data_IF_934321011064
#
_entry.id   IF_934321011064
#
_cell.length_a   1.000
_cell.length_b   1.000
_cell.length_c   1.000
_cell.angle_alpha   90.00
_cell.angle_beta   90.00
_cell.angle_gamma   90.00
#
_symmetry.space_group_name_H-M   'P 1'
#
loop_
_entity.id
_entity.type
_entity.pdbx_description
1 polymer ?
#
# COMPACT_ATOMS: atom_id res chain seq x y z
N UNK A 1 32.45 76.84 39.40
CA UNK A 1 31.82 76.21 37.78
C UNK A 1 32.56 76.29 36.77
N UNK A 2 33.11 75.10 36.42
CA UNK A 2 32.70 74.32 35.53
C UNK A 2 33.04 72.75 35.80
N UNK A 3 32.00 71.80 35.54
CA UNK A 3 32.25 70.83 35.84
C UNK A 3 33.29 69.89 34.83
N UNK A 4 34.02 68.95 35.57
CA UNK A 4 33.93 67.73 34.45
C UNK A 4 32.92 66.98 34.28
N UNK A 5 33.28 66.31 32.60
CA UNK A 5 31.89 64.83 32.59
C UNK A 5 32.97 64.19 31.56
N UNK A 6 33.06 62.82 32.50
CA UNK A 6 33.48 61.76 32.10
C UNK A 6 32.65 60.52 30.43
N UNK A 7 33.35 60.67 29.62
CA UNK A 7 32.45 60.06 28.80
C UNK A 7 32.84 58.51 28.90
N UNK A 8 31.85 57.98 29.34
CA UNK A 8 31.29 55.95 29.59
C UNK A 8 31.33 55.55 27.89
N UNK A 9 32.08 54.93 27.63
CA UNK A 9 31.69 53.92 26.29
C UNK A 9 31.00 53.17 26.62
N UNK A 10 29.99 53.12 25.74
CA UNK A 10 28.74 51.93 25.99
C UNK A 10 29.00 50.80 24.97
N UNK A 11 29.54 49.51 25.18
CA UNK A 11 29.64 48.24 24.05
C UNK A 11 28.41 47.99 24.22
N UNK A 12 27.59 48.13 22.77
CA UNK A 12 26.37 47.48 22.20
C UNK A 12 26.95 46.28 22.01
N UNK A 13 26.82 45.25 22.32
CA UNK A 13 26.65 43.84 22.12
C UNK A 13 25.56 44.16 20.76
N UNK A 14 26.26 44.30 19.25
CA UNK A 14 25.04 43.83 17.87
C UNK A 14 24.23 42.37 18.49
N UNK A 15 23.53 41.87 18.60
CA UNK A 15 22.61 40.85 18.62
C UNK A 15 22.60 40.29 17.08
N UNK A 16 23.09 40.19 16.06
CA UNK A 16 22.60 39.50 14.73
C UNK A 16 21.63 39.10 14.49
N UNK A 17 20.72 38.92 13.66
CA UNK A 17 19.85 38.10 13.47
C UNK A 17 20.26 36.27 13.64
N UNK A 18 19.77 35.84 14.71
CA UNK A 18 20.32 34.26 14.28
C UNK A 18 20.02 33.80 13.50
N UNK A 19 20.60 33.43 12.54
CA UNK A 19 20.56 32.88 10.94
C UNK A 19 19.53 31.72 10.94
N UNK A 20 18.56 31.44 10.60
CA UNK A 20 17.11 30.55 10.56
C UNK A 20 18.45 29.16 9.43
N UNK A 21 18.92 28.31 10.02
CA UNK A 21 19.08 27.54 9.51
C UNK A 21 18.86 27.01 8.29
N UNK A 22 18.76 26.63 7.01
CA UNK A 22 17.77 26.28 5.98
C UNK A 22 17.93 25.02 6.67
N UNK A 23 16.29 24.83 5.80
CA UNK A 23 15.43 23.28 6.65
C UNK A 23 16.15 22.36 5.75
N UNK A 24 16.46 21.26 6.59
CA UNK A 24 16.72 19.98 5.77
C UNK A 24 16.45 18.82 6.21
N UNK A 25 16.00 18.16 4.96
CA UNK A 25 15.90 16.76 4.78
C UNK A 25 16.67 15.52 5.48
N UNK A 26 16.48 15.25 6.34
CA UNK A 26 16.98 13.92 7.09
C UNK A 26 17.02 12.53 6.34
N UNK A 27 15.23 12.60 5.84
CA UNK A 27 15.54 11.49 5.16
C UNK A 27 13.86 11.28 4.52
N UNK A 28 13.54 9.83 3.84
CA UNK A 28 11.96 9.53 3.43
C UNK A 28 11.59 8.85 3.25
N UNK A 29 10.56 8.57 3.17
CA UNK A 29 9.39 7.06 3.11
C UNK A 29 8.40 7.32 1.94
N UNK A 30 8.88 6.72 0.58
CA UNK A 30 7.78 6.78 -0.08
C UNK A 30 6.69 5.32 -0.30
N UNK A 31 5.74 5.48 -0.06
CA UNK A 31 4.89 4.25 -0.67
C UNK A 31 4.67 4.72 -2.49
N UNK A 32 4.74 3.48 -3.01
CA UNK A 32 4.46 3.95 -4.76
C UNK A 32 3.78 2.76 -4.98
N UNK A 33 2.25 3.35 -6.09
CA UNK A 33 1.78 2.64 -7.13
C UNK A 33 2.81 2.00 -8.25
N UNK A 34 2.62 1.14 -8.57
CA UNK A 34 2.70 0.06 -9.74
C UNK A 34 2.39 1.67 -11.05
N UNK A 35 3.08 1.21 -12.19
CA UNK A 35 2.92 1.88 -13.18
C UNK A 35 1.71 1.22 -14.18
N UNK A 36 1.78 1.30 -15.49
CA UNK A 36 0.69 1.02 -16.19
C UNK A 36 1.08 -0.73 -16.24
N UNK A 37 -0.20 -1.82 -16.73
CA UNK A 37 0.03 -2.65 -16.60
C UNK A 37 -1.15 -3.47 -17.50
N UNK A 38 -0.91 -4.75 -17.80
CA UNK A 38 -2.03 -5.20 -18.76
C UNK A 38 -2.94 -5.82 -17.68
N UNK A 39 -4.54 -5.73 -18.02
CA UNK A 39 -5.65 -6.01 -17.46
C UNK A 39 -5.88 -6.97 -16.86
N UNK A 40 -6.08 -7.25 -15.41
CA UNK A 40 -6.84 -7.81 -14.21
C UNK A 40 -7.80 -8.89 -14.72
N UNK A 41 -8.16 -8.51 -15.83
CA UNK A 41 -9.09 -9.77 -16.73
C UNK A 41 -8.38 -10.97 -16.89
N UNK A 42 -6.94 -10.56 -17.68
CA UNK A 42 -6.43 -11.71 -18.14
C UNK A 42 -5.12 -12.10 -16.98
N UNK A 43 -5.31 -12.25 -16.14
CA UNK A 43 -4.30 -13.14 -15.30
C UNK A 43 -3.26 -13.76 -16.16
N UNK A 44 -1.88 -13.79 -15.71
CA UNK A 44 -0.91 -13.42 -14.67
C UNK A 44 -0.70 -12.05 -15.72
N UNK A 45 -1.26 -10.58 -14.62
CA UNK A 45 -1.03 -9.52 -14.79
C UNK A 45 0.64 -8.87 -15.03
N UNK A 46 1.08 -7.90 -16.47
CA UNK A 46 2.45 -7.79 -16.42
C UNK A 46 2.62 -6.29 -16.15
N UNK A 47 3.37 -5.51 -16.01
CA UNK A 47 4.18 -4.16 -16.33
C UNK A 47 4.02 -3.96 -17.54
N UNK A 48 3.80 -2.99 -18.42
CA UNK A 48 3.79 -2.31 -20.05
C UNK A 48 5.15 -1.45 -19.82
N UNK A 49 5.57 -1.51 -20.98
CA UNK A 49 6.51 -0.39 -21.58
C UNK A 49 6.50 1.04 -20.69
N UNK A 50 5.02 1.41 -21.38
CA UNK A 50 4.30 2.56 -20.41
C UNK A 50 4.84 2.64 -18.86
N UNK A 51 3.97 1.53 -18.39
CA UNK A 51 4.33 1.59 -16.86
C UNK A 51 5.91 1.67 -16.92
N UNK A 52 6.60 1.24 -16.85
CA UNK A 52 7.68 1.06 -17.00
C UNK A 52 8.51 2.62 -17.16
N UNK A 53 7.87 3.25 -18.21
CA UNK A 53 8.53 4.71 -18.00
C UNK A 53 7.95 5.76 -17.11
N UNK A 54 6.55 5.65 -16.78
CA UNK A 54 6.36 6.47 -15.84
C UNK A 54 6.71 6.07 -14.59
N UNK A 55 7.07 4.45 -13.86
CA UNK A 55 7.76 4.75 -12.89
C UNK A 55 9.33 5.18 -12.87
N UNK A 56 9.96 4.85 -14.04
CA UNK A 56 10.87 5.30 -14.39
C UNK A 56 11.33 7.13 -14.15
N UNK A 57 9.99 7.51 -14.76
CA UNK A 57 10.34 9.09 -14.48
C UNK A 57 9.95 9.67 -13.37
N UNK A 58 9.18 8.86 -12.51
CA UNK A 58 9.09 8.74 -10.82
C UNK A 58 10.32 9.05 -9.84
N UNK A 59 11.09 8.08 -10.53
CA UNK A 59 12.48 7.26 -9.44
C UNK A 59 13.34 8.67 -10.45
N UNK A 60 13.11 8.98 -11.36
CA UNK A 60 14.64 9.91 -11.50
C UNK A 60 14.04 11.46 -10.88
N UNK A 61 12.43 11.91 -11.17
CA UNK A 61 11.91 13.00 -10.36
C UNK A 61 12.27 12.74 -8.66
N UNK A 62 12.50 11.56 -8.33
CA UNK A 62 12.67 11.64 -6.57
C UNK A 62 14.49 11.80 -6.69
N UNK A 63 14.96 11.31 -7.65
CA UNK A 63 16.54 11.57 -7.95
C UNK A 63 16.75 12.70 -7.82
N UNK A 64 16.26 13.88 -8.31
CA UNK A 64 16.26 15.37 -8.75
C UNK A 64 16.29 15.99 -8.02
N UNK A 65 15.63 15.55 -6.96
CA UNK A 65 14.64 15.43 -5.67
C UNK A 65 15.92 15.80 -4.18
N UNK A 66 15.87 14.53 -4.42
CA UNK A 66 16.97 14.00 -2.69
C UNK A 66 18.36 13.73 -2.92
N UNK A 67 18.56 12.89 -3.93
CA UNK A 67 20.00 12.31 -4.31
C UNK A 67 20.82 13.24 -5.37
N UNK A 68 20.76 14.16 -6.07
CA UNK A 68 21.30 14.71 -6.94
C UNK A 68 22.34 15.72 -6.11
N UNK A 69 23.62 16.42 -6.26
CA UNK A 69 23.97 17.44 -5.66
C UNK A 69 23.38 18.49 -5.85
N UNK A 70 22.92 18.94 -6.98
CA UNK A 70 22.19 19.98 -6.99
C UNK A 70 20.86 20.23 -6.52
N UNK A 71 20.22 19.25 -6.07
CA UNK A 71 18.61 18.73 -5.21
C UNK A 71 18.55 19.85 -4.66
N UNK A 72 17.28 20.22 -4.78
CA UNK A 72 17.02 21.70 -3.38
C UNK A 72 16.46 21.00 -2.73
N UNK A 73 15.84 20.15 -2.18
CA UNK A 73 16.22 19.18 -1.31
C UNK A 73 16.96 17.89 -0.89
N UNK A 74 18.15 17.35 -1.68
CA UNK A 74 19.13 16.71 -1.45
C UNK A 74 19.18 16.38 0.44
N UNK A 75 19.41 15.03 0.39
CA UNK A 75 19.30 14.30 1.37
C UNK A 75 20.92 13.95 2.03
N UNK A 76 21.28 14.73 2.86
CA UNK A 76 22.54 15.17 2.95
C UNK A 76 23.44 13.76 2.77
N UNK A 77 23.05 12.83 3.86
CA UNK A 77 23.57 11.43 3.79
C UNK A 77 23.18 10.54 2.42
N UNK A 78 22.79 11.06 1.42
CA UNK A 78 22.49 10.27 0.56
C UNK A 78 23.64 10.16 -0.46
N UNK A 79 24.26 9.46 -1.45
CA UNK A 79 25.63 9.07 -2.16
C UNK A 79 24.64 9.68 -3.44
N UNK A 80 24.85 10.52 -3.71
CA UNK A 80 25.06 10.80 -5.42
C UNK A 80 25.46 10.03 -6.77
N UNK A 81 26.26 9.71 -6.37
CA UNK A 81 26.91 9.18 -7.55
C UNK A 81 26.84 7.46 -7.58
N UNK A 82 27.61 6.79 -6.65
CA UNK A 82 27.36 5.10 -6.59
C UNK A 82 26.93 4.62 -5.29
N UNK A 83 25.71 4.16 -5.59
CA UNK A 83 24.52 3.82 -5.15
C UNK A 83 25.43 2.67 -3.44
N UNK A 84 24.65 3.68 -2.30
CA UNK A 84 25.32 2.80 -1.11
C UNK A 84 24.35 2.31 -0.05
N UNK A 85 24.33 1.11 -0.48
CA UNK A 85 23.03 0.00 -0.17
C UNK A 85 22.36 0.56 1.28
N UNK A 86 23.42 0.63 2.36
CA UNK A 86 22.62 0.66 3.90
C UNK A 86 22.25 2.55 3.65
N UNK A 87 22.12 2.60 2.67
CA UNK A 87 21.53 4.06 2.92
C UNK A 87 19.70 3.87 1.86
N UNK A 88 19.52 2.94 1.92
CA UNK A 88 18.66 2.26 1.17
C UNK A 88 17.42 1.31 1.63
N UNK A 89 16.14 1.38 1.80
CA UNK A 89 15.20 0.20 2.12
C UNK A 89 14.67 0.37 1.04
N UNK A 90 14.10 -1.06 -0.11
CA UNK A 90 13.26 -1.22 -1.09
C UNK A 90 12.98 -2.51 -0.91
N UNK A 91 11.13 -2.17 -0.92
CA UNK A 91 10.51 -3.12 -0.71
C UNK A 91 9.27 -3.35 -1.76
N UNK A 92 8.67 -5.05 -1.84
CA UNK A 92 7.82 -4.82 -2.70
C UNK A 92 7.19 -6.46 -2.39
N UNK A 93 5.72 -6.33 -2.44
CA UNK A 93 5.01 -7.72 -2.51
C UNK A 93 6.02 -8.74 -3.73
N UNK A 94 5.91 -10.05 -3.71
CA UNK A 94 6.14 -10.89 -4.79
C UNK A 94 5.16 -10.93 -5.90
N UNK A 95 5.22 -9.89 -6.61
CA UNK A 95 4.16 -9.84 -7.75
C UNK A 95 4.96 -9.06 -9.43
N UNK A 96 4.64 -9.91 -10.52
CA UNK A 96 5.12 -9.11 -11.84
C UNK A 96 5.00 -7.78 -11.70
N UNK A 97 4.25 -7.07 -11.42
CA UNK A 97 3.79 -5.60 -11.82
C UNK A 97 4.62 -4.74 -10.68
N UNK A 98 4.40 -5.26 -9.51
CA UNK A 98 4.84 -4.42 -8.42
C UNK A 98 6.08 -4.56 -7.87
N UNK A 99 7.07 -5.71 -8.62
CA UNK A 99 8.31 -5.82 -7.92
C UNK A 99 9.25 -5.29 -9.25
N UNK A 100 8.53 -5.54 -10.57
CA UNK A 100 9.10 -4.83 -11.31
C UNK A 100 9.23 -3.04 -11.69
N UNK A 101 8.45 -2.49 -11.13
CA UNK A 101 7.81 -1.50 -11.00
C UNK A 101 8.81 -0.69 -9.96
N UNK A 102 9.16 -1.89 -8.53
CA UNK A 102 9.77 -1.19 -7.90
C UNK A 102 11.30 -1.32 -8.42
N UNK A 103 12.15 -2.13 -9.32
CA UNK A 103 13.52 -2.34 -9.79
C UNK A 103 13.47 -1.09 -11.13
N UNK A 104 12.47 -1.08 -11.85
CA UNK A 104 12.35 0.17 -12.89
C UNK A 104 12.41 1.43 -12.18
N UNK A 105 12.01 1.54 -10.87
CA UNK A 105 11.90 2.53 -10.18
C UNK A 105 13.46 3.20 -9.51
N UNK A 106 13.78 2.36 -9.23
CA UNK A 106 15.25 2.08 -8.72
C UNK A 106 16.53 2.20 -9.81
N UNK A 107 15.88 2.31 -11.29
CA UNK A 107 16.92 2.41 -12.92
C UNK A 107 16.95 4.40 -12.29
N UNK A 108 15.41 4.87 -12.60
CA UNK A 108 15.73 6.05 -12.17
C UNK A 108 16.26 7.08 -11.14
N UNK A 109 16.19 6.44 -10.30
CA UNK A 109 16.59 6.79 -8.41
C UNK A 109 18.31 7.05 -8.46
N UNK A 110 18.92 5.45 -9.11
CA UNK A 110 20.45 5.18 -9.22
C UNK A 110 20.79 5.01 -10.66
N UNK A 111 20.78 5.88 -11.50
CA UNK A 111 20.64 5.38 -13.58
C UNK A 111 22.18 5.14 -13.42
N UNK A 112 22.98 4.71 -14.39
CA UNK A 112 23.69 3.25 -14.93
C UNK A 112 24.92 4.36 -14.28
N UNK A 113 26.09 3.97 -14.47
CA UNK A 113 27.72 4.96 -13.90
C UNK A 113 28.30 5.20 -14.62
N UNK A 114 27.88 4.54 -16.10
CA UNK A 114 28.89 4.60 -17.29
C UNK A 114 30.46 3.86 -16.81
N UNK A 115 31.30 4.64 -17.40
CA UNK A 115 32.87 4.67 -17.39
C UNK A 115 33.55 5.25 -15.64
N UNK A 116 32.29 5.51 -15.11
CA UNK A 116 32.20 5.76 -13.15
C UNK A 116 32.46 4.61 -12.87
N UNK A 117 32.02 3.48 -13.45
CA UNK A 117 31.14 2.24 -12.62
C UNK A 117 32.21 1.54 -12.77
N UNK A 118 32.96 1.37 -13.16
CA UNK A 118 34.23 0.43 -14.48
C UNK A 118 34.90 -0.12 -12.94
N UNK A 119 35.24 -1.19 -12.86
CA UNK A 119 35.85 -1.92 -11.97
C UNK A 119 37.22 -2.73 -12.44
N UNK A 120 38.33 -2.37 -11.81
CA UNK A 120 39.45 -2.66 -12.60
C UNK A 120 40.05 -3.79 -12.08
N UNK A 121 40.13 -4.73 -12.52
CA UNK A 121 40.24 -6.03 -12.19
C UNK A 121 42.04 -6.44 -11.69
N UNK A 122 42.36 -7.29 -11.08
CA UNK A 122 43.72 -7.68 -11.13
C UNK A 122 44.92 -7.72 -11.66
N UNK A 123 44.53 -8.25 -12.92
CA UNK A 123 45.19 -8.11 -14.11
C UNK A 123 45.32 -7.13 -14.89
N UNK A 124 44.66 -6.20 -14.45
CA UNK A 124 44.70 -4.32 -15.19
C UNK A 124 44.17 -4.45 -16.45
N UNK A 125 42.56 -5.14 -16.38
CA UNK A 125 41.31 -5.25 -17.17
C UNK A 125 40.34 -4.30 -16.45
N UNK A 126 40.03 -3.32 -17.63
CA UNK A 126 38.75 -2.91 -16.87
C UNK A 126 37.36 -3.33 -17.12
N UNK A 127 36.58 -3.50 -16.79
CA UNK A 127 34.95 -4.28 -16.50
C UNK A 127 34.39 -3.36 -16.30
N UNK A 128 33.09 -2.83 -17.42
CA UNK A 128 31.81 -2.58 -16.68
C UNK A 128 30.75 -3.61 -16.52
N UNK A 129 29.95 -2.83 -15.83
CA UNK A 129 28.74 -3.70 -15.47
C UNK A 129 27.65 -3.89 -16.55
N UNK A 130 26.87 -4.55 -16.75
CA UNK A 130 25.78 -4.83 -17.87
C UNK A 130 25.02 -3.42 -17.97
N UNK A 131 24.43 -3.33 -19.51
CA UNK A 131 23.59 -1.88 -19.64
C UNK A 131 23.91 -0.62 -19.18
N UNK A 132 25.27 -0.63 -19.46
CA UNK A 132 26.30 0.59 -19.22
C UNK A 132 26.89 0.87 -17.68
N UNK A 133 26.93 0.45 -16.99
CA UNK A 133 27.11 0.40 -15.89
C UNK A 133 26.17 0.53 -14.51
N UNK A 134 24.84 -0.05 -14.98
CA UNK A 134 23.86 -0.88 -14.36
C UNK A 134 24.34 -1.03 -12.59
N UNK A 135 23.58 -0.32 -11.77
CA UNK A 135 23.56 0.04 -10.40
C UNK A 135 22.48 -0.91 -9.88
N UNK A 136 23.31 -2.28 -8.87
CA UNK A 136 22.56 -3.46 -8.45
C UNK A 136 22.25 -2.80 -6.92
N UNK A 137 20.56 -2.41 -7.17
CA UNK A 137 19.66 -2.50 -5.69
C UNK A 137 19.15 -3.50 -5.22
N UNK A 138 19.26 -4.08 -4.35
CA UNK A 138 18.03 -5.10 -4.17
C UNK A 138 16.79 -4.30 -3.76
N UNK A 139 15.60 -5.40 -4.11
CA UNK A 139 13.98 -5.12 -3.89
C UNK A 139 13.71 -6.45 -2.78
N UNK A 140 13.41 -5.88 -1.48
CA UNK A 140 13.51 -7.33 -0.40
C UNK A 140 11.88 -7.47 -0.73
N UNK A 141 11.36 -8.49 0.19
CA UNK A 141 9.81 -8.86 0.14
C UNK A 141 9.42 -8.06 1.69
N UNK A 142 8.41 -7.44 1.76
CA UNK A 142 8.21 -6.88 2.23
C UNK A 142 7.41 -8.48 3.39
N UNK A 143 8.25 -7.73 5.13
CA UNK A 143 8.32 -9.20 5.99
C UNK A 143 6.55 -9.02 6.43
N UNK A 144 6.40 -8.18 6.40
CA UNK A 144 5.05 -7.81 7.37
C UNK A 144 3.92 -8.61 6.87
N UNK A 145 3.03 -8.87 7.81
CA UNK A 145 1.62 -9.66 8.15
C UNK A 145 0.40 -9.37 7.29
N UNK A 146 0.52 -8.52 6.46
CA UNK A 146 -0.52 -7.79 5.78
C UNK A 146 -0.02 -7.48 4.17
N UNK A 147 0.76 -8.46 3.63
CA UNK A 147 1.29 -8.22 2.44
C UNK A 147 0.35 -9.44 1.79
N UNK A 148 -0.14 -8.75 1.12
CA UNK A 148 -1.16 -9.33 -0.40
C UNK A 148 0.17 -9.92 -1.28
N UNK A 149 -0.06 -11.50 -1.31
CA UNK A 149 1.03 -12.00 -2.44
C UNK A 149 0.15 -11.70 -3.85
N UNK A 150 1.19 -11.37 -4.68
CA UNK A 150 -0.09 -11.21 -6.16
C UNK A 150 -1.14 -10.54 -6.57
N UNK A 151 -0.99 -9.38 -5.73
CA UNK A 151 -1.86 -8.32 -5.50
C UNK A 151 -2.47 -7.81 -7.04
N UNK A 152 -1.21 -7.78 -7.85
CA UNK A 152 -1.67 -6.98 -9.18
C UNK A 152 -2.72 -7.86 -10.54
N UNK A 153 -2.61 -9.48 -9.64
CA UNK A 153 -2.87 -10.59 -10.40
C UNK A 153 -4.58 -10.70 -9.35
N UNK A 154 -4.84 -9.97 -8.87
CA UNK A 154 -6.00 -10.62 -7.86
C UNK A 154 -6.91 -9.51 -8.00
N UNK A 155 -8.35 -9.74 -8.39
CA UNK A 155 -9.48 -8.61 -8.75
C UNK A 155 -9.66 -7.77 -7.19
N UNK A 156 -9.71 -8.89 -6.34
CA UNK A 156 -10.34 -8.77 -4.86
C UNK A 156 -8.76 -8.16 -3.72
N UNK A 157 -8.49 -6.93 -3.74
CA UNK A 157 -7.36 -6.54 -3.15
C UNK A 157 -7.21 -7.19 -1.37
N UNK A 158 -8.58 -7.12 -1.05
CA UNK A 158 -8.54 -7.22 0.44
C UNK A 158 -9.07 -8.65 0.58
N UNK A 159 -9.25 -9.40 -0.18
CA UNK A 159 -9.34 -10.80 -0.07
C UNK A 159 -8.24 -11.84 0.03
N UNK A 160 -6.89 -10.89 0.03
CA UNK A 160 -6.03 -11.59 0.68
C UNK A 160 -5.17 -11.45 1.33
N UNK A 161 -4.98 -10.77 2.61
CA UNK A 161 -4.76 -9.82 3.40
C UNK A 161 -4.21 -10.70 4.65
N UNK A 162 -4.44 -11.82 4.61
CA UNK A 162 -4.59 -12.64 5.89
C UNK A 162 -4.62 -12.49 7.18
N UNK A 163 -6.12 -11.36 7.39
CA UNK A 163 -7.01 -10.97 8.12
C UNK A 163 -7.93 -10.86 7.87
N UNK A 164 -8.41 -11.99 9.01
CA UNK A 164 -9.93 -12.59 8.88
C UNK A 164 -10.88 -11.46 9.53
N UNK A 165 -10.56 -10.77 10.34
CA UNK A 165 -12.05 -9.62 10.63
C UNK A 165 -11.63 -8.47 9.47
N UNK A 166 -10.73 -8.25 8.74
CA UNK A 166 -10.71 -7.24 7.79
C UNK A 166 -11.61 -7.73 7.10
N UNK A 167 -11.04 -9.11 6.30
CA UNK A 167 -12.02 -9.75 5.03
C UNK A 167 -13.83 -10.22 5.82
N UNK A 168 -13.73 -10.21 6.51
CA UNK A 168 -15.43 -10.34 7.16
C UNK A 168 -15.76 -8.89 7.23
N UNK A 169 -15.23 -7.72 7.58
CA UNK A 169 -15.36 -6.39 7.60
C UNK A 169 -15.68 -6.17 5.82
N UNK A 170 -14.82 -6.21 5.29
CA UNK A 170 -14.70 -5.97 3.33
C UNK A 170 -15.74 -6.62 2.84
N UNK A 171 -16.02 -7.93 2.94
CA UNK A 171 -17.27 -8.60 2.42
C UNK A 171 -18.89 -7.99 3.18
N UNK A 172 -18.48 -7.33 4.14
CA UNK A 172 -20.21 -6.87 4.98
C UNK A 172 -20.77 -6.18 3.95
N UNK A 173 -19.90 -5.06 3.22
CA UNK A 173 -20.00 -4.09 2.17
C UNK A 173 -21.23 -4.60 1.18
N UNK A 174 -21.08 -5.74 0.91
CA UNK A 174 -21.92 -6.11 0.04
C UNK A 174 -23.35 -6.50 0.51
N UNK A 175 -23.57 -6.44 1.62
CA UNK A 175 -24.73 -6.77 2.47
C UNK A 175 -25.48 -5.09 2.59
N UNK A 176 -24.69 -4.27 2.29
CA UNK A 176 -25.00 -2.80 2.65
C UNK A 176 -25.62 -2.11 1.85
N UNK A 177 -26.55 -1.39 2.97
CA UNK A 177 -27.82 -0.73 2.21
C UNK A 177 -26.93 0.90 1.18
N UNK A 178 -26.42 0.79 1.15
CA UNK A 178 -25.20 1.84 0.32
C UNK A 178 -24.61 0.97 -1.07
N UNK A 179 -24.13 -0.36 -0.72
CA UNK A 179 -24.34 -1.04 -1.93
C UNK A 179 -25.42 -1.51 -2.91
N UNK A 180 -26.62 -1.75 -1.78
CA UNK A 180 -27.81 -2.10 -2.56
C UNK A 180 -28.34 -1.20 -3.25
N UNK A 181 -28.46 0.02 -3.14
CA UNK A 181 -28.51 1.12 -3.60
C UNK A 181 -27.39 1.48 -5.07
N UNK A 182 -26.43 1.72 -4.88
CA UNK A 182 -25.61 2.17 -5.80
C UNK A 182 -25.56 0.80 -6.88
N UNK A 183 -25.78 -0.11 -6.46
CA UNK A 183 -26.31 -1.17 -7.82
C UNK A 183 -27.31 -1.48 -8.53
N UNK A 184 -28.41 -0.49 -7.42
CA UNK A 184 -29.69 -0.12 -8.50
C UNK A 184 -29.43 0.94 -9.18
N UNK A 185 -29.13 2.00 -9.00
CA UNK A 185 -28.89 2.87 -9.42
C UNK A 185 -27.50 3.08 -10.49
N UNK A 186 -27.27 2.05 -10.53
CA UNK A 186 -25.79 1.83 -11.64
C UNK A 186 -25.95 0.96 -12.82
N UNK A 187 -27.63 -0.20 -12.35
CA UNK A 187 -27.61 -0.97 -13.63
C UNK A 187 -27.50 -0.67 -14.98
N UNK A 188 -28.95 -0.02 -15.08
CA UNK A 188 -28.53 0.30 -16.15
C UNK A 188 -27.47 1.02 -17.41
N UNK A 189 -26.78 1.77 -16.51
CA UNK A 189 -25.33 2.31 -16.99
C UNK A 189 -24.66 0.70 -17.23
N UNK A 190 -24.35 0.05 -16.54
CA UNK A 190 -23.54 -1.14 -16.84
C UNK A 190 -24.07 -2.04 -18.16
N UNK A 191 -25.50 -2.20 -17.69
CA UNK A 191 -26.29 -3.16 -18.96
C UNK A 191 -25.74 -2.33 -20.46
N UNK A 192 -26.52 -0.76 -20.16
CA UNK A 192 -25.72 -0.11 -21.86
C UNK A 192 -24.29 -0.09 -22.26
N UNK A 193 -23.29 -0.67 -21.25
CA UNK A 193 -21.63 -0.75 -21.51
C UNK A 193 -22.00 -2.12 -22.56
N UNK A 194 -22.75 -3.16 -22.22
CA UNK A 194 -22.19 -4.42 -22.88
C UNK A 194 -21.82 -4.76 -24.47
N UNK A 195 -22.27 -3.67 -24.99
CA UNK A 195 -21.84 -3.73 -26.82
C UNK A 195 -19.81 -3.56 -26.59
N UNK A 196 -19.56 -2.86 -25.46
CA UNK A 196 -18.15 -2.49 -25.02
C UNK A 196 -17.20 -3.94 -24.20
N UNK A 197 -17.94 -4.66 -23.37
CA UNK A 197 -17.53 -5.81 -22.33
C UNK A 197 -18.11 -6.75 -22.82
N UNK A 198 -19.17 -7.26 -23.34
CA UNK A 198 -19.59 -8.46 -23.54
C UNK A 198 -18.62 -9.46 -24.11
N UNK A 199 -17.50 -9.19 -24.46
CA UNK A 199 -16.05 -10.18 -24.80
C UNK A 199 -16.12 -10.70 -23.54
N UNK A 200 -16.04 -10.32 -22.15
CA UNK A 200 -15.32 -10.16 -21.00
C UNK A 200 -16.82 -10.88 -20.02
N UNK A 201 -17.49 -10.12 -19.74
CA UNK A 201 -18.32 -9.41 -19.04
C UNK A 201 -19.13 -10.16 -19.54
N UNK A 202 -20.41 -11.01 -19.09
CA UNK A 202 -22.02 -11.46 -19.11
C UNK A 202 -22.72 -10.21 -18.49
N UNK A 203 -23.97 -10.29 -18.82
CA UNK A 203 -25.34 -9.56 -18.48
C UNK A 203 -25.38 -8.94 -17.00
N UNK A 204 -25.38 -10.58 -16.79
CA UNK A 204 -25.00 -10.77 -14.96
C UNK A 204 -23.98 -10.25 -14.26
N UNK A 205 -23.10 -10.56 -15.20
CA UNK A 205 -21.64 -9.47 -14.34
C UNK A 205 -21.49 -8.46 -14.60
N UNK A 206 -21.96 -7.80 -15.85
CA UNK A 206 -22.24 -5.86 -16.01
C UNK A 206 -22.71 -5.42 -14.97
N UNK A 207 -22.50 -5.31 -13.95
CA UNK A 207 -23.01 -4.78 -12.45
C UNK A 207 -21.64 -3.92 -11.40
N UNK A 208 -22.44 -3.15 -10.92
CA UNK A 208 -21.78 -2.66 -9.52
C UNK A 208 -20.88 -3.50 -9.17
N UNK A 209 -21.10 -4.93 -8.66
CA UNK A 209 -20.08 -5.78 -8.26
C UNK A 209 -19.16 -5.92 -8.64
N UNK A 210 -18.95 -6.07 -9.92
CA UNK A 210 -17.72 -5.52 -10.80
C UNK A 210 -17.25 -4.40 -11.29
N UNK A 211 -17.73 -3.62 -10.71
CA UNK A 211 -17.34 -1.94 -10.82
C UNK A 211 -15.67 -2.13 -11.54
N UNK A 212 -14.71 -2.63 -10.40
CA UNK A 212 -13.56 -2.01 -10.77
C UNK A 212 -13.16 -3.30 -11.72
N UNK A 213 -13.47 -3.94 -12.18
CA UNK A 213 -12.89 -5.29 -12.98
C UNK A 213 -13.14 -4.90 -14.17
N UNK A 214 -14.61 -3.69 -14.70
CA UNK A 214 -14.93 -3.83 -15.42
C UNK A 214 -14.47 -2.32 -15.63
N UNK A 215 -14.53 -1.35 -15.17
CA UNK A 215 -13.24 -0.19 -15.29
C UNK A 215 -11.79 -0.81 -15.86
N UNK A 216 -11.43 -1.33 -15.15
CA UNK A 216 -9.76 -1.93 -14.99
C UNK A 216 -9.50 -2.48 -16.65
N UNK A 217 -11.05 -2.86 -17.04
CA UNK A 217 -10.85 -3.39 -18.25
C UNK A 217 -10.61 -2.85 -19.45
N UNK A 218 -11.57 -2.12 -19.05
CA UNK A 218 -12.19 -0.46 -20.58
C UNK A 218 -10.87 0.76 -20.40
N UNK A 219 -10.81 0.97 -18.92
CA UNK A 219 -9.31 1.51 -18.84
C UNK A 219 -7.93 1.25 -19.87
N UNK A 220 -8.05 -0.06 -19.48
CA UNK A 220 -6.59 -0.76 -20.25
C UNK A 220 -6.45 -0.66 -21.26
N UNK A 221 -8.10 -0.91 -22.16
CA UNK A 221 -8.39 -1.57 -23.42
C UNK A 221 -8.51 0.13 -23.74
N UNK A 222 -8.26 1.44 -23.35
CA UNK A 222 -8.30 2.67 -23.72
C UNK A 222 -6.88 3.41 -24.00
N UNK A 223 -6.17 2.57 -22.98
CA UNK A 223 -4.74 2.84 -23.50
C UNK A 223 -3.85 2.18 -24.46
N UNK A 224 -4.28 1.13 -24.49
CA UNK A 224 -3.55 0.29 -25.53
C UNK A 224 -4.06 -0.63 -26.71
N UNK A 225 -5.99 -0.81 -26.98
CA UNK A 225 -6.31 -0.97 -28.43
C UNK A 225 -6.48 -0.18 -28.80
N UNK A 226 -6.00 -0.11 -30.51
CA UNK A 226 -6.05 0.49 -31.24
C UNK A 226 -7.83 0.47 -31.69
N UNK A 227 -8.27 -0.50 -31.20
CA UNK A 227 -9.76 -0.57 -31.69
C UNK A 227 -10.59 -1.19 -30.43
N UNK A 228 -11.43 -0.15 -30.06
CA UNK A 228 -12.47 -1.01 -29.03
C UNK A 228 -14.20 -1.21 -29.64
N UNK A 229 -14.81 -2.20 -29.69
CA UNK A 229 -16.17 -2.56 -30.23
C UNK A 229 -16.65 -1.59 -29.28
N UNK A 230 -17.74 -0.43 -30.08
CA UNK A 230 -18.68 0.35 -29.47
C UNK A 230 -17.65 1.70 -28.75
N UNK A 231 -16.53 1.89 -29.62
CA UNK A 231 -15.85 2.31 -28.70
C UNK A 231 -15.87 3.90 -28.67
N UNK A 232 -17.13 4.32 -29.33
CA UNK A 232 -17.45 5.98 -29.28
C UNK A 232 -18.81 6.09 -27.31
N UNK A 233 -18.66 4.78 -26.90
CA UNK A 233 -19.50 4.95 -25.85
C UNK A 233 -18.29 4.62 -24.16
N UNK A 234 -16.88 4.61 -25.27
CA UNK A 234 -16.14 4.60 -23.94
C UNK A 234 -15.47 5.78 -23.52
N UNK A 235 -15.50 6.91 -24.10
CA UNK A 235 -14.78 8.02 -23.58
C UNK A 235 -16.00 9.16 -23.01
N UNK A 236 -17.56 9.02 -23.02
CA UNK A 236 -18.17 9.58 -22.51
C UNK A 236 -18.79 8.65 -21.15
N UNK A 237 -18.33 7.61 -21.20
CA UNK A 237 -18.43 6.77 -19.84
C UNK A 237 -17.57 6.74 -18.66
N UNK A 238 -16.18 6.80 -19.33
CA UNK A 238 -14.74 6.66 -18.27
C UNK A 238 -15.39 7.25 -17.30
N UNK A 239 -15.57 8.50 -16.98
CA UNK A 239 -15.72 9.30 -15.48
C UNK A 239 -17.11 8.69 -14.62
N UNK A 240 -17.78 7.96 -15.00
CA UNK A 240 -18.83 7.30 -14.23
C UNK A 240 -18.31 6.12 -13.90
N UNK A 241 -17.10 5.32 -15.11
CA UNK A 241 -16.84 3.88 -14.60
C UNK A 241 -15.61 3.84 -14.00
N UNK A 242 -14.84 5.03 -13.56
CA UNK A 242 -13.63 5.50 -12.35
C UNK A 242 -14.70 5.88 -11.66
N UNK A 243 -15.87 6.97 -11.33
CA UNK A 243 -16.08 7.05 -9.78
C UNK A 243 -16.67 5.77 -9.39
N UNK A 244 -17.59 4.63 -10.37
CA UNK A 244 -18.27 3.71 -9.11
C UNK A 244 -17.17 2.53 -8.93
N UNK A 245 -16.16 2.47 -10.12
CA UNK A 245 -15.26 1.78 -9.06
C UNK A 245 -14.37 2.35 -8.03
N UNK A 246 -14.58 3.34 -8.23
CA UNK A 246 -13.80 4.33 -6.99
C UNK A 246 -14.34 4.16 -5.61
N UNK A 247 -15.82 4.16 -5.63
CA UNK A 247 -16.62 3.92 -4.30
C UNK A 247 -16.47 2.56 -4.27
N UNK A 248 -16.83 1.48 -5.25
CA UNK A 248 -16.47 -0.31 -4.89
C UNK A 248 -15.74 0.03 -3.80
N UNK A 249 -14.15 0.23 -4.45
CA UNK A 249 -12.96 -0.03 -3.82
C UNK A 249 -12.66 0.69 -2.77
N UNK A 250 -13.42 1.83 -2.53
CA UNK A 250 -13.36 2.40 -1.46
C UNK A 250 -13.84 1.83 -0.18
N UNK A 251 -15.18 1.84 0.14
CA UNK A 251 -15.87 0.59 0.58
C UNK A 251 -15.35 -0.71 0.55
N UNK A 252 -14.80 -1.05 0.06
CA UNK A 252 -14.10 -2.90 0.18
C UNK A 252 -12.47 -2.51 1.23
N UNK A 253 -11.69 -0.98 1.13
CA UNK A 253 -10.90 -0.87 1.96
C UNK A 253 -10.56 -0.38 3.01
N UNK A 254 -12.25 0.61 3.52
CA UNK A 254 -11.98 1.67 3.90
C UNK A 254 -13.61 1.49 4.92
N UNK A 255 -13.49 1.96 6.12
CA UNK A 255 -14.90 1.96 6.59
C UNK A 255 -14.66 2.46 7.73
N UNK A 256 -15.08 3.85 8.50
CA UNK A 256 -14.62 4.86 9.41
C UNK A 256 -15.22 3.87 10.70
N UNK A 257 -16.08 3.33 10.83
CA UNK A 257 -16.89 2.35 12.13
C UNK A 257 -16.36 0.92 12.07
N UNK A 258 -15.41 0.30 11.44
CA UNK A 258 -15.02 -0.70 11.32
C UNK A 258 -13.58 -0.27 10.64
N UNK A 259 -12.86 0.41 11.76
CA UNK A 259 -11.36 0.35 11.30
C UNK A 259 -10.55 -0.90 10.69
N UNK A 260 -10.58 -1.63 11.34
CA UNK A 260 -10.19 -3.37 10.97
C UNK A 260 -9.60 -3.57 9.63
N UNK A 261 -11.42 -2.69 8.72
CA UNK A 261 -11.03 -2.68 6.96
C UNK A 261 -9.96 -2.12 6.66
N UNK A 262 -9.67 -1.09 6.85
CA UNK A 262 -8.69 -0.65 6.51
C UNK A 262 -7.15 -0.88 7.03
N UNK A 263 -7.13 -2.72 7.18
CA UNK A 263 -5.67 -3.48 7.85
C UNK A 263 -4.62 -2.65 7.27
N UNK A 264 -4.37 -2.85 5.47
CA UNK A 264 -2.81 -2.72 5.17
C UNK A 264 -2.63 -1.01 5.51
N UNK A 265 -3.31 -0.41 5.80
CA UNK A 265 -2.79 1.34 5.98
C UNK A 265 -2.42 1.48 7.53
N UNK A 266 -3.20 0.51 8.23
CA UNK A 266 -2.79 0.21 9.15
C UNK A 266 -1.30 -0.46 9.61
N UNK A 267 -0.68 -1.11 8.89
CA UNK A 267 0.76 -1.60 9.15
C UNK A 267 1.43 -0.77 8.07
N UNK A 268 0.67 0.04 7.16
CA UNK A 268 1.89 0.91 6.01
C UNK A 268 2.19 1.86 7.18
N UNK A 269 1.21 2.66 8.12
CA UNK A 269 1.69 3.52 9.28
C UNK A 269 2.45 3.14 10.10
N UNK A 270 2.66 1.82 10.27
CA UNK A 270 3.80 1.02 11.53
C UNK A 270 4.82 1.43 10.77
N UNK A 271 5.18 0.84 9.60
CA UNK A 271 6.47 0.92 8.62
C UNK A 271 6.72 2.14 8.56
N UNK A 272 5.68 2.55 8.00
CA UNK A 272 6.22 4.59 7.88
C UNK A 272 6.94 5.17 9.21
N UNK A 273 6.45 4.98 10.68
CA UNK A 273 6.68 5.02 11.92
C UNK A 273 8.31 4.61 12.40
N UNK A 274 8.09 3.24 12.35
CA UNK A 274 9.17 2.92 12.72
C UNK A 274 10.80 3.01 11.72
N UNK A 275 10.06 3.76 10.72
CA UNK A 275 11.46 4.01 9.31
C UNK A 275 12.02 5.56 10.09
N UNK A 276 10.90 5.90 10.30
CA UNK A 276 10.76 7.88 10.42
C UNK A 276 11.44 7.96 11.96
N UNK A 277 11.12 7.31 12.95
CA UNK A 277 11.50 7.26 13.96
C UNK A 277 13.15 6.19 14.65
N UNK A 278 13.57 5.77 13.54
CA UNK A 278 14.84 5.34 13.53
C UNK A 278 15.84 6.14 13.02
N UNK A 279 15.48 6.88 12.01
CA UNK A 279 16.29 8.42 11.83
C UNK A 279 15.87 9.21 13.29
N UNK A 280 14.60 9.74 13.64
CA UNK A 280 14.73 10.17 14.43
C UNK A 280 15.14 10.45 15.94
N UNK A 281 15.83 9.42 16.15
CA UNK A 281 16.11 8.59 17.14
C UNK A 281 18.16 8.73 17.28
N UNK A 282 18.51 8.80 15.60
CA UNK A 282 20.20 9.13 14.97
C UNK A 282 20.68 7.47 15.51
N UNK A 283 19.95 6.59 14.85
CA UNK A 283 19.71 4.67 14.72
C UNK A 283 21.11 5.04 13.94
N UNK A 284 22.32 4.24 13.79
CA UNK A 284 23.01 4.00 13.30
C UNK A 284 22.89 2.85 12.48
N UNK A 285 22.56 2.83 10.43
CA UNK A 285 22.60 2.01 9.83
C UNK A 285 21.26 2.32 9.69
N UNK A 286 20.36 3.24 9.90
CA UNK A 286 18.61 3.66 9.11
C UNK A 286 18.92 4.12 7.73
N UNK A 287 18.28 3.07 6.75
CA UNK A 287 17.69 3.90 5.45
C UNK A 287 17.39 5.85 5.55
N UNK A 288 17.76 6.14 5.17
CA UNK A 288 17.81 7.70 4.86
C UNK A 288 16.62 7.61 3.84
N UNK A 289 16.83 6.76 2.66
CA UNK A 289 15.73 6.73 1.64
C UNK A 289 14.73 5.32 1.55
N UNK A 290 13.60 5.10 1.63
CA UNK A 290 12.63 3.88 2.00
C UNK A 290 12.11 4.27 0.67
N UNK A 291 11.36 3.09 -0.02
CA UNK A 291 10.74 3.24 -0.88
C UNK A 291 9.74 1.61 -0.51
N UNK A 292 8.44 1.61 -0.84
CA UNK A 292 7.64 1.02 -0.66
C UNK A 292 7.07 0.75 -1.77
N UNK A 293 6.58 -0.63 -2.60
CA UNK A 293 5.45 -0.61 -3.51
C UNK A 293 4.29 -1.53 -3.32
N UNK A 294 3.07 -0.92 -3.58
CA UNK A 294 2.24 -1.67 -3.14
C UNK A 294 0.72 -1.39 -4.15
N UNK A 295 -0.15 -2.10 -3.48
CA UNK A 295 -1.71 -1.58 -4.25
C UNK A 295 -2.36 -0.19 -3.93
N UNK A 296 -3.08 0.09 -4.88
CA UNK A 296 -3.58 1.24 -4.62
C UNK A 296 -4.94 1.59 -3.51
N UNK A 297 -5.37 -0.01 -3.26
CA UNK A 297 -6.27 -0.45 -2.10
C UNK A 297 -5.63 0.34 -0.82
N UNK A 298 -4.09 -0.08 -0.30
CA UNK A 298 -3.75 0.39 0.55
C UNK A 298 -3.12 2.42 0.77
N UNK A 299 -3.58 2.90 0.05
CA UNK A 299 -3.50 4.48 -0.44
C UNK A 299 -4.90 4.53 0.16
N UNK A 300 -6.07 4.16 -0.35
CA UNK A 300 -7.39 4.25 -0.16
C UNK A 300 -7.14 3.99 1.49
N UNK A 301 -6.93 2.66 1.86
CA UNK A 301 -6.84 2.84 3.47
C UNK A 301 -6.26 3.66 3.99
N UNK A 302 -4.82 3.47 4.28
CA UNK A 302 -4.03 5.15 4.68
C UNK A 302 -4.95 6.39 4.71
N UNK A 303 -5.52 6.99 3.58
CA UNK A 303 -6.51 8.32 3.22
C UNK A 303 -7.18 8.25 3.97
N UNK A 304 -8.41 6.85 4.15
CA UNK A 304 -9.49 7.14 5.16
C UNK A 304 -8.91 7.16 6.83
N UNK A 305 -8.16 6.48 7.09
CA UNK A 305 -7.67 6.48 8.18
C UNK A 305 -7.07 7.70 8.53
N UNK A 306 -5.70 8.65 8.31
CA UNK A 306 -5.41 9.42 8.31
C UNK A 306 -6.67 10.80 7.99
N UNK A 307 -7.33 10.56 7.62
CA UNK A 307 -8.72 11.29 7.43
C UNK A 307 -8.19 12.26 6.28
N UNK A 308 -7.50 12.16 5.03
CA UNK A 308 -7.37 12.65 3.71
C UNK A 308 -8.37 13.23 3.51
N UNK A 309 -9.47 12.78 3.18
CA UNK A 309 -11.04 13.52 2.58
C UNK A 309 -11.08 14.37 3.41
N UNK A 310 -10.89 14.81 4.74
CA UNK A 310 -11.10 16.20 4.91
C UNK A 310 -9.97 17.59 4.39
N UNK A 311 -8.97 17.37 3.76
CA UNK A 311 -8.54 18.37 3.25
C UNK A 311 -8.56 18.27 1.70
N UNK A 312 -9.05 17.28 0.90
CA UNK A 312 -9.73 17.32 -0.70
C UNK A 312 -10.38 15.87 -0.87
N UNK A 313 -11.47 16.01 -1.93
CA UNK A 313 -11.93 15.03 -2.38
C UNK A 313 -11.25 14.02 -2.98
N UNK A 314 -9.82 14.64 -3.58
CA UNK A 314 -8.96 13.71 -4.41
C UNK A 314 -8.24 12.76 -3.94
N UNK A 315 -8.94 12.81 -2.27
CA UNK A 315 -8.05 11.52 -1.74
C UNK A 315 -9.05 10.23 -1.67
N UNK A 316 -10.28 10.19 -2.17
CA UNK A 316 -11.21 9.12 -2.20
C UNK A 316 -10.77 8.58 -3.78
N UNK A 317 -11.28 7.47 -3.42
CA UNK A 317 -11.00 6.61 -4.70
C UNK A 317 -9.64 5.94 -5.48
N UNK A 318 -9.65 5.71 -6.09
CA UNK A 318 -8.16 4.89 -7.10
C UNK A 318 -7.32 6.01 -7.48
N UNK A 319 -6.42 5.76 -6.83
CA UNK A 319 -5.13 6.69 -7.72
C UNK A 319 -4.68 6.67 -8.96
N UNK A 320 -4.02 6.94 -9.90
CA UNK A 320 -3.62 7.01 -11.02
C UNK A 320 -1.97 5.99 -10.94
N UNK A 321 -2.31 5.62 -11.86
CA UNK A 321 -0.88 4.56 -12.23
C UNK A 321 0.30 5.43 -11.97
N UNK A 322 1.46 4.88 -11.11
CA UNK A 322 2.92 5.20 -10.73
C UNK A 322 2.61 6.33 -9.72
N UNK A 323 1.17 6.52 -9.28
CA UNK A 323 0.79 7.42 -7.88
C UNK A 323 2.07 7.57 -6.79
N UNK A 324 2.02 8.14 -6.13
CA UNK A 324 2.68 7.92 -4.95
C UNK A 324 2.73 8.74 -3.72
N UNK A 325 2.66 8.20 -2.32
CA UNK A 325 2.85 9.52 -1.46
C UNK A 325 4.13 8.68 -0.58
N UNK A 326 4.80 10.37 -0.24
CA UNK A 326 5.61 10.45 0.47
C UNK A 326 5.93 11.39 2.27
N UNK A 327 6.58 11.05 2.84
CA UNK A 327 6.74 11.46 4.18
C UNK A 327 8.38 12.00 4.75
N UNK A 328 8.59 13.00 4.47
CA UNK A 328 9.82 13.79 4.74
C UNK A 328 10.01 14.16 6.02
N UNK A 329 10.98 13.53 6.72
CA UNK A 329 11.75 13.83 8.21
C UNK A 329 12.41 15.59 7.78
N UNK A 330 12.15 16.40 8.46
CA UNK A 330 13.08 17.57 8.18
C UNK A 330 13.41 18.14 9.66
N UNK A 331 14.03 19.09 9.47
CA UNK A 331 14.62 20.02 10.58
C UNK A 331 15.29 21.56 10.07
N UNK A 332 15.01 22.36 11.04
CA UNK A 332 15.78 23.90 11.35
C UNK A 332 16.73 23.95 11.90
N UNK A 333 16.79 22.81 12.74
CA UNK A 333 18.09 22.95 14.01
C UNK A 333 19.20 21.90 12.91
N UNK A 334 20.36 22.53 14.02
CA UNK A 334 22.06 21.84 13.91
C UNK A 334 21.77 20.57 14.58
N UNK A 335 22.38 19.61 13.92
CA UNK A 335 22.63 18.62 15.27
C UNK A 335 23.89 18.92 16.49
N UNK A 336 23.58 18.50 17.40
CA UNK A 336 24.30 18.17 18.58
C UNK A 336 25.35 17.53 18.54
N UNK A 337 26.32 17.99 19.57
CA UNK A 337 27.79 17.36 19.07
C UNK A 337 27.82 16.10 19.10
N UNK A 338 26.80 14.81 19.32
CA UNK A 338 26.68 13.64 19.06
C UNK A 338 26.13 13.59 17.90
N UNK A 339 25.70 14.22 16.78
CA UNK A 339 24.97 14.11 15.68
C UNK A 339 23.59 13.68 15.70
N UNK A 340 23.07 14.31 16.65
CA UNK A 340 21.94 14.11 17.07
C UNK A 340 21.02 15.13 17.19
N UNK A 341 19.56 15.17 16.79
CA UNK A 341 18.36 16.15 16.75
C UNK A 341 17.48 15.63 17.89
N UNK A 342 17.02 16.97 18.75
CA UNK A 342 16.06 16.64 19.60
C UNK A 342 14.75 16.33 19.37
N UNK A 343 13.87 15.14 19.54
CA UNK A 343 12.50 15.01 18.64
C UNK A 343 11.56 16.18 18.67
N UNK A 344 11.94 17.01 19.32
CA UNK A 344 10.97 18.83 19.48
C UNK A 344 11.78 19.34 18.34
N UNK A 345 12.97 19.56 17.53
CA UNK A 345 13.31 19.82 16.53
C UNK A 345 13.22 19.26 14.95
N UNK A 346 12.19 18.38 15.56
CA UNK A 346 12.07 17.54 14.29
C UNK A 346 10.46 17.77 13.43
N UNK A 347 10.23 17.78 12.24
CA UNK A 347 8.77 18.11 11.70
C UNK A 347 8.43 16.47 10.58
N UNK A 348 7.59 16.63 10.39
CA UNK A 348 7.21 15.59 9.34
C UNK A 348 6.05 16.59 7.99
N UNK A 349 6.50 16.48 7.12
CA UNK A 349 5.65 16.50 5.65
C UNK A 349 5.12 15.41 5.29
N UNK A 350 4.11 15.49 4.45
CA UNK A 350 3.43 14.78 4.08
C UNK A 350 2.59 15.05 2.36
N UNK A 351 3.50 14.23 1.15
CA UNK A 351 2.91 14.23 -0.31
C UNK A 351 2.58 13.67 -1.00
N UNK A 352 1.66 13.74 -1.32
CA UNK A 352 1.49 12.93 -2.78
C UNK A 352 1.29 13.13 -3.93
N UNK A 353 1.71 12.87 -4.70
CA UNK A 353 2.10 12.74 -6.82
C UNK A 353 0.80 11.51 -6.87
N UNK A 354 -0.69 12.04 -7.40
CA UNK A 354 -1.62 11.26 -7.93
C UNK A 354 -1.04 11.07 -9.91
N UNK A 355 -0.26 9.98 -10.18
CA UNK A 355 -0.01 9.86 -11.36
C UNK A 355 1.72 9.66 -10.83
N UNK A 356 2.36 9.84 -12.02
CA UNK A 356 3.63 9.83 -12.30
C UNK A 356 3.93 11.19 -11.27
N UNK A 357 5.49 10.67 -10.38
CA UNK A 357 5.71 12.39 -9.61
C UNK A 357 6.41 13.08 -10.50
N UNK A 358 5.88 14.65 -10.33
CA UNK A 358 7.07 15.73 -11.17
C UNK A 358 6.38 16.92 -10.00
N UNK A 359 7.19 17.42 -10.49
CA UNK A 359 7.22 19.02 -9.75
C UNK A 359 5.65 19.62 -9.97
N UNK A 360 5.08 19.41 -10.72
CA UNK A 360 3.81 19.76 -10.56
C UNK A 360 2.51 18.79 -9.74
N UNK A 361 2.88 17.61 -9.87
CA UNK A 361 1.92 16.32 -9.42
C UNK A 361 2.63 16.18 -7.82
N UNK A 362 3.87 16.78 -7.54
CA UNK A 362 4.11 16.03 -6.15
C UNK A 362 3.85 17.71 -5.09
N UNK A 363 2.57 17.64 -4.81
CA UNK A 363 2.15 18.71 -3.45
C UNK A 363 2.03 17.87 -2.16
N UNK A 364 2.01 18.74 -1.05
CA UNK A 364 2.10 18.91 0.33
C UNK A 364 0.61 18.95 0.53
N UNK A 365 0.37 18.20 1.95
CA UNK A 365 -0.96 18.28 2.37
C UNK A 365 -1.01 18.16 3.47
N UNK A 366 -2.01 18.35 4.40
CA UNK A 366 -1.98 18.41 5.88
C UNK A 366 -2.69 16.53 6.04
N UNK A 367 -2.12 16.35 7.00
CA UNK A 367 -2.67 15.07 7.65
C UNK A 367 -3.85 15.07 8.52
N UNK A 368 -4.57 14.07 8.88
CA UNK A 368 -5.57 13.65 9.89
C UNK A 368 -6.18 14.81 10.53
N UNK A 369 -6.63 15.33 9.43
CA UNK A 369 -7.90 16.01 9.26
C UNK A 369 -7.60 17.84 9.73
N UNK A 370 -6.32 17.87 9.88
CA UNK A 370 -5.65 19.55 10.35
C UNK A 370 -5.30 20.12 9.55
N UNK A 371 -5.04 21.49 9.18
CA UNK A 371 -4.44 22.53 8.64
C UNK A 371 -3.08 22.32 7.92
N UNK A 372 -2.49 22.73 9.03
CA UNK A 372 -0.92 21.95 9.19
C UNK A 372 -0.33 21.30 8.21
N UNK A 373 0.46 21.71 7.20
CA UNK A 373 0.88 20.33 6.08
C UNK A 373 2.35 20.55 6.52
N UNK A 374 2.98 20.97 8.08
CA UNK A 374 4.35 20.49 8.64
C UNK A 374 3.81 20.23 10.16
N UNK A 375 4.14 19.10 10.06
CA UNK A 375 3.44 18.53 12.00
C UNK A 375 5.00 18.46 12.80
N UNK A 376 4.63 18.74 14.17
CA UNK A 376 5.77 18.59 14.96
C UNK A 376 6.28 16.49 15.02
N UNK A 377 7.56 16.15 15.09
CA UNK A 377 7.09 14.75 15.17
C UNK A 377 7.17 14.13 16.20
N UNK A 378 6.60 15.12 17.56
CA UNK A 378 5.62 13.87 18.49
C UNK A 378 3.94 14.57 17.84
N UNK A 379 3.31 15.24 16.64
CA UNK A 379 1.99 15.38 16.61
C UNK A 379 2.16 14.61 15.51
N UNK A 380 2.90 13.84 14.77
CA UNK A 380 2.64 13.43 13.57
C UNK A 380 2.99 11.65 14.37
N UNK A 381 3.71 11.61 15.13
CA UNK A 381 3.84 10.05 16.10
C UNK A 381 2.80 10.06 16.57
N UNK A 382 1.67 11.27 17.79
CA UNK A 382 0.73 10.75 17.92
C UNK A 382 -0.79 10.72 17.41
N UNK A 383 -0.58 11.34 15.64
CA UNK A 383 -1.19 11.09 14.82
C UNK A 383 -1.27 9.31 14.48
N UNK A 384 -0.34 9.19 13.66
CA UNK A 384 0.29 7.74 13.23
C UNK A 384 -0.34 6.79 14.30
N UNK A 385 0.13 7.07 15.51
CA UNK A 385 -0.21 5.88 17.21
C UNK A 385 -1.71 5.62 16.91
N UNK A 386 -2.78 6.22 16.84
CA UNK A 386 -3.91 6.43 16.49
C UNK A 386 -4.69 4.57 16.01
N UNK A 387 -3.53 4.15 14.77
CA UNK A 387 -4.04 3.25 13.78
C UNK A 387 -2.71 2.59 13.10
N UNK A 388 -2.02 3.35 13.66
CA UNK A 388 -0.46 2.14 13.29
C UNK A 388 -0.77 0.39 13.88
N UNK A 389 -0.36 -0.15 13.39
CA UNK A 389 0.10 -2.03 13.68
C UNK A 389 1.63 -1.47 13.16
N UNK A 390 2.35 -1.94 14.64
CA UNK A 390 3.67 -1.54 14.65
C UNK A 390 4.48 -3.22 15.22
N UNK A 391 3.57 -3.72 15.53
CA UNK A 391 3.77 -5.94 16.00
C UNK A 391 2.90 -6.51 15.63
N UNK A 392 3.68 -7.43 15.50
CA UNK A 392 2.78 -8.99 15.09
C UNK A 392 1.61 -9.32 16.42
N UNK A 393 1.80 -8.78 17.72
CA UNK A 393 0.73 -9.01 18.65
C UNK A 393 -0.36 -8.19 18.69
N UNK A 394 -0.51 -7.19 18.66
CA UNK A 394 -1.48 -6.09 18.02
C UNK A 394 -2.04 -6.26 16.52
N UNK A 395 -1.11 -7.08 15.39
CA UNK A 395 -1.71 -7.64 14.48
C UNK A 395 -2.76 -8.53 14.67
N UNK A 396 -2.21 -9.76 15.33
CA UNK A 396 -2.87 -10.90 15.61
C UNK A 396 -4.20 -11.17 16.57
N UNK A 397 -4.30 -9.40 17.65
CA UNK A 397 -5.54 -9.26 18.16
C UNK A 397 -6.33 -8.89 17.16
N UNK A 398 -5.75 -7.92 16.11
CA UNK A 398 -6.98 -6.97 15.34
C UNK A 398 -7.67 -7.96 14.44
N UNK A 399 -6.53 -8.58 13.91
CA UNK A 399 -7.12 -9.81 12.43
C UNK A 399 -7.83 -11.01 13.55
N UNK A 400 -8.09 -11.56 14.53
CA UNK A 400 -8.66 -12.66 15.17
C UNK A 400 -7.64 -13.96 15.03
N UNK A 401 -6.63 -13.69 14.17
CA UNK A 401 -5.59 -15.01 14.08
C UNK A 401 -5.06 -15.83 14.94
N UNK A 402 -5.31 -17.15 15.16
CA UNK A 402 -5.16 -17.34 16.04
C UNK A 402 -3.63 -18.82 15.40
N UNK A 403 -3.40 -18.85 14.53
CA UNK A 403 -2.41 -19.58 13.85
C UNK A 403 -1.22 -19.03 13.06
N UNK A 404 -0.44 -20.09 12.77
CA UNK A 404 1.02 -19.20 12.49
C UNK A 404 1.66 -18.50 13.17
N UNK A 405 2.74 -17.12 13.06
CA UNK A 405 2.73 -16.06 13.99
C UNK A 405 2.14 -15.68 14.90
N UNK A 406 0.90 -16.15 14.96
CA UNK A 406 -0.36 -16.09 16.20
C UNK A 406 -0.28 -16.73 16.93
N UNK A 407 0.11 -18.05 16.99
CA UNK A 407 -0.08 -19.39 17.75
C UNK A 407 0.59 -19.32 18.94
N UNK A 408 1.74 -18.49 19.13
CA UNK A 408 2.76 -18.22 20.13
C UNK A 408 2.04 -16.93 21.46
N UNK A 409 0.74 -16.11 20.69
CA UNK A 409 -0.09 -15.75 21.69
C UNK A 409 -0.75 -16.38 22.57
N UNK A 410 -1.22 -17.68 22.46
CA UNK A 410 -2.28 -18.36 22.79
C UNK A 410 -1.66 -19.00 23.60
N UNK A 411 -0.38 -18.94 24.49
CA UNK A 411 -0.30 -19.66 25.60
C UNK A 411 0.53 -18.42 26.32
N UNK A 412 -0.48 -17.53 27.30
CA UNK A 412 -0.52 -16.84 28.02
C UNK A 412 -1.18 -18.32 29.26
N UNK A 413 -0.19 -19.07 30.13
CA UNK A 413 -0.14 -19.75 31.28
C UNK A 413 -1.27 -20.07 32.27
N UNK A 414 -2.33 -21.16 32.18
CA UNK A 414 -2.99 -21.94 32.48
C UNK A 414 -2.98 -21.74 33.87
N UNK A 415 -2.42 -21.22 34.87
CA UNK A 415 -2.10 -21.37 36.17
C UNK A 415 -2.96 -20.59 37.11
N UNK A 416 -4.23 -20.95 37.71
CA UNK A 416 -4.43 -21.15 39.51
C UNK A 416 -5.25 -20.67 39.27
N UNK A 417 -6.38 -21.11 40.24
CA UNK A 417 -7.57 -20.77 41.16
C UNK A 417 -8.59 -20.55 40.50
N UNK A 418 -9.81 -21.33 40.46
CA UNK A 418 -11.17 -20.98 40.60
C UNK A 418 -11.55 -19.79 41.80
N UNK A 419 -12.04 -19.02 41.64
CA UNK A 419 -12.66 -18.25 42.03
C UNK A 419 -14.59 -18.26 41.67
N UNK A 420 -15.30 -18.19 42.72
CA UNK A 420 -16.78 -18.05 42.28
C UNK A 420 -17.42 -16.92 42.05
N UNK A 421 -18.32 -16.24 41.49
CA UNK A 421 -19.02 -15.77 41.70
C UNK A 421 -19.03 -14.17 40.84
N UNK A 422 -19.72 -13.50 40.30
CA UNK A 422 -21.12 -13.58 40.18
C UNK A 422 -21.83 -13.09 38.71
N UNK A 423 -23.11 -13.17 38.58
CA UNK A 423 -23.94 -13.21 37.57
C UNK A 423 -24.50 -11.60 37.14
N UNK A 424 -23.89 -11.45 35.83
CA UNK A 424 -23.88 -9.83 34.68
C UNK A 424 -24.50 -10.44 33.51
N UNK A 425 -25.61 -10.06 32.86
CA UNK A 425 -25.91 -10.09 31.61
C UNK A 425 -25.21 -10.26 30.45
N UNK A 426 -25.41 -11.82 30.10
CA UNK A 426 -24.74 -12.35 28.70
C UNK A 426 -24.97 -11.50 27.60
N UNK A 427 -24.12 -10.54 26.90
CA UNK A 427 -23.69 -10.51 25.59
C UNK A 427 -22.26 -11.55 25.28
N UNK A 428 -22.92 -12.21 24.55
CA UNK A 428 -21.64 -13.16 23.91
C UNK A 428 -20.83 -12.07 23.20
N UNK A 429 -19.57 -12.51 23.21
CA UNK A 429 -18.39 -11.86 22.39
C UNK A 429 -18.61 -12.14 21.27
N UNK A 430 -18.23 -11.00 20.25
CA UNK A 430 -18.50 -11.50 18.98
C UNK A 430 -17.47 -11.95 18.34
N UNK A 431 -16.30 -12.68 18.79
CA UNK A 431 -15.43 -13.70 18.24
C UNK A 431 -16.53 -14.94 18.81
N UNK A 432 -17.29 -14.98 19.75
CA UNK A 432 -18.25 -16.28 19.92
C UNK A 432 -19.38 -16.31 18.80
N UNK A 433 -19.80 -15.10 18.45
CA UNK A 433 -21.25 -15.20 17.47
C UNK A 433 -20.71 -15.82 16.57
N UNK A 434 -19.53 -15.55 15.79
CA UNK A 434 -18.90 -15.75 14.52
C UNK A 434 -18.71 -17.17 14.46
N UNK A 435 -18.17 -18.32 15.51
CA UNK A 435 -18.13 -19.44 15.81
C UNK A 435 -19.71 -20.12 15.98
N UNK A 436 -20.15 -19.76 16.65
CA UNK A 436 -21.81 -20.26 16.64
C UNK A 436 -22.62 -20.33 15.21
N UNK A 437 -22.12 -18.59 14.41
CA UNK A 437 -22.82 -18.39 13.14
C UNK A 437 -22.35 -19.77 12.05
N UNK A 438 -21.19 -20.06 12.39
CA UNK A 438 -20.10 -21.00 11.41
C UNK A 438 -20.92 -22.27 11.67
N UNK A 439 -21.23 -22.68 13.17
CA UNK A 439 -21.42 -24.17 13.47
C UNK A 439 -22.99 -24.44 13.44
N UNK A 440 -23.60 -23.33 13.63
CA UNK A 440 -24.95 -23.36 13.16
C UNK A 440 -25.37 -23.72 11.83
N UNK A 441 -24.60 -22.72 10.85
CA UNK A 441 -24.61 -23.30 9.03
C UNK A 441 -24.16 -24.53 9.19
N UNK A 442 -23.03 -24.93 9.21
CA UNK A 442 -22.73 -26.18 8.84
C UNK A 442 -23.91 -27.18 9.13
N UNK A 443 -24.48 -27.32 10.77
CA UNK A 443 -25.41 -27.84 11.33
C UNK A 443 -26.32 -28.12 10.19
N UNK A 444 -27.47 -26.95 9.49
CA UNK A 444 -28.01 -26.69 8.91
C UNK A 444 -27.50 -27.04 7.40
N UNK A 445 -26.89 -27.08 6.73
CA UNK A 445 -25.96 -27.81 5.73
C UNK A 445 -26.20 -28.80 5.24
N UNK A 446 -25.44 -30.00 6.46
CA UNK A 446 -25.61 -31.21 6.88
C UNK A 446 -27.14 -31.30 7.42
N UNK A 447 -27.71 -30.70 8.06
CA UNK A 447 -29.29 -31.06 8.13
C UNK A 447 -30.07 -31.23 6.98
N UNK A 448 -29.93 -30.10 5.36
CA UNK A 448 -30.35 -30.51 4.30
C UNK A 448 -29.83 -31.21 3.51
N UNK A 449 -28.59 -31.61 3.65
CA UNK A 449 -27.96 -32.76 3.12
C UNK A 449 -28.52 -34.22 3.20
N UNK A 450 -28.82 -34.15 4.83
CA UNK A 450 -29.38 -35.66 5.29
C UNK A 450 -30.71 -35.85 5.02
N UNK A 451 -31.48 -34.76 5.17
CA UNK A 451 -32.87 -34.49 4.20
C UNK A 451 -32.53 -35.30 2.92
N UNK A 452 -32.06 -34.67 2.28
CA UNK A 452 -32.23 -34.86 0.84
C UNK A 452 -31.40 -36.77 0.30
N UNK A 453 -30.62 -37.02 0.94
CA UNK A 453 -30.24 -38.29 0.96
C UNK A 453 -31.54 -39.31 1.89
N UNK A 454 -32.16 -39.04 2.76
CA UNK A 454 -33.52 -39.73 3.27
C UNK A 454 -34.38 -39.68 1.88
N UNK A 455 -35.04 -38.73 1.97
CA UNK A 455 -36.28 -38.59 0.74
C UNK A 455 -35.89 -38.78 -0.61
N UNK A 456 -34.62 -37.83 -1.13
CA UNK A 456 -34.21 -38.54 -2.76
C UNK A 456 -33.37 -39.84 -3.39
N UNK A 457 -33.86 -40.93 -1.77
CA UNK A 457 -32.76 -42.37 -2.04
C UNK A 457 -31.97 -42.63 -2.63
N UNK A 458 -30.50 -41.21 -2.41
CA UNK A 458 -29.31 -41.29 -2.48
C UNK A 458 -28.76 -42.12 -1.60
N UNK A 459 -27.61 -42.50 -2.25
CA UNK A 459 -26.83 -43.58 -0.72
C UNK A 459 -25.17 -43.20 -0.99
N UNK A 460 -24.60 -43.03 -0.37
CA UNK A 460 -23.04 -42.95 0.03
C UNK A 460 -22.44 -44.28 -1.06
N UNK A 461 -21.97 -44.16 -1.78
CA UNK A 461 -21.03 -45.48 -2.09
C UNK A 461 -19.37 -45.06 -2.11
N UNK A 462 -18.80 -45.79 -1.62
CA UNK A 462 -17.39 -46.05 -1.69
C UNK A 462 -16.83 -46.28 -3.20
N UNK A 463 -15.54 -45.53 -3.63
CA UNK A 463 -14.95 -45.36 -4.57
C UNK A 463 -14.66 -46.03 -5.21
N UNK A 464 -14.17 -46.96 -4.27
CA UNK A 464 -13.92 -48.24 -4.95
C UNK A 464 -14.75 -49.77 -5.60
N UNK A 465 -15.87 -49.47 -5.51
CA UNK A 465 -17.15 -49.74 -6.49
C UNK A 465 -17.19 -49.27 -7.95
N UNK A 466 -16.46 -48.54 -8.43
CA UNK A 466 -16.55 -48.28 -9.64
C UNK A 466 -14.66 -48.90 -10.29
N UNK A 467 -15.05 -50.05 -10.91
CA UNK A 467 -13.85 -50.75 -11.51
C UNK A 467 -14.25 -50.31 -13.12
N UNK A 468 -13.00 -49.75 -14.20
CA UNK A 468 -13.48 -50.08 -15.64
C UNK A 468 -13.25 -51.60 -16.04
N UNK A 469 -13.72 -52.26 -16.88
CA UNK A 469 -13.74 -53.49 -17.46
C UNK A 469 -12.42 -52.92 -18.43
N UNK A 470 -11.38 -53.67 -18.70
CA UNK A 470 -10.04 -53.01 -19.68
C UNK A 470 -10.72 -54.40 -20.71
N UNK A 471 -10.92 -53.70 -21.45
CA UNK A 471 -10.88 -54.63 -22.74
C UNK A 471 -10.21 -54.76 -23.74
N UNK A 472 -8.80 -55.73 -23.77
CA UNK A 472 -8.04 -56.03 -24.97
C UNK A 472 -8.88 -56.47 -25.89
N UNK A 473 -8.13 -55.68 -26.88
CA UNK A 473 -8.42 -56.73 -28.32
C UNK A 473 -7.32 -55.48 -29.61
N UNK A 474 -6.11 -55.24 -29.58
CA UNK A 474 -5.55 -56.37 -31.10
C UNK A 474 -5.50 -55.39 -32.15
N UNK A 475 -4.13 -54.91 -32.69
CA UNK A 475 -3.96 -54.01 -33.53
C UNK A 475 -4.54 -54.24 -35.24
N UNK A 476 -4.45 -53.53 -36.39
CA UNK A 476 -3.92 -54.03 -38.15
C UNK A 476 -3.64 -52.51 -37.98
N UNK A 477 -2.39 -52.77 -38.96
CA UNK A 477 -1.70 -51.94 -39.80
C UNK A 477 -2.18 -51.28 -40.53
N UNK A 478 -2.07 -49.80 -40.57
CA UNK A 478 -1.30 -49.25 -42.18
C UNK A 478 -0.65 -47.91 -41.90
#
# INVERSE_FOLDING_TARGET
MHSKILLSALAAAAAGPAAVAAETVLGVYVFHRHGDRTTKSYPPTSLTALGADQVHASGTFYRGRYVDKDGADKIAALSDGAVVLSQLSVTSPKDGVLHNSAVTFLQGLYPPRGDAGNETLADGRSVQAPLGGYQFVPVDAVSDAATIEKAESNAWLQGNTGCTNAEVSSKSYFNSADFAKTSADSKDFYQGLLPVINSTFSSAEATFKNAYTIFDYVNVASIHNQTIPSGDLVKPAMPRLLNLASIHEWNLAYNSSEPVRAIAGSVLAGQILGSLDALAKGTKGAPTFNAQFGAYGTFMAFFGLAQMPAASSDFYGICEYASSMAFELVTNATAGSDGKYKPEDLSVRFFFANGTATNDSFKQWPLFAQKETTLSWPAFKDGMNKFAIQDNTHWCNTCGSTSGKCATNGTSSDGGAASTKSSGSGGVSRPVAGVIGALVTLAVVLGVQAAIMLFGGFRLMKKSAFRPQANTEAGTKA
#
